data_IF_137956938187
#
_entry.id   IF_137956938187
#
_cell.length_a   1.000
_cell.length_b   1.000
_cell.length_c   1.000
_cell.angle_alpha   90.00
_cell.angle_beta   90.00
_cell.angle_gamma   90.00
#
_symmetry.space_group_name_H-M   'P 1'
#
loop_
_entity.id
_entity.type
_entity.pdbx_description
1 polymer ?
#
# COMPACT_ATOMS: atom_id res chain seq x y z
N UNK A 1 18.86 -9.32 -5.70
CA UNK A 1 18.50 -9.75 -4.95
C UNK A 1 17.79 -9.14 -4.77
N UNK A 2 16.49 -8.78 -5.14
CA UNK A 2 15.52 -8.30 -4.49
C UNK A 2 15.09 -8.74 -3.24
N UNK A 3 15.18 -7.98 -2.08
CA UNK A 3 14.93 -8.70 -0.56
C UNK A 3 13.39 -8.39 -0.20
N UNK A 4 13.04 -9.34 0.64
CA UNK A 4 11.85 -8.62 1.31
C UNK A 4 11.61 -7.36 1.70
N UNK A 5 12.84 -6.97 2.04
CA UNK A 5 13.67 -5.76 2.50
C UNK A 5 12.57 -4.61 1.68
N UNK A 6 13.29 -5.05 0.31
CA UNK A 6 12.96 -3.97 -0.27
C UNK A 6 11.69 -3.86 -0.67
N UNK A 7 10.60 -4.81 -0.85
CA UNK A 7 9.77 -4.63 -1.05
C UNK A 7 8.72 -3.97 0.50
N UNK A 8 8.71 -3.95 1.29
CA UNK A 8 8.90 -3.63 2.17
C UNK A 8 9.04 -2.44 2.67
N UNK A 9 9.86 -1.37 2.51
CA UNK A 9 9.92 -0.26 1.85
C UNK A 9 8.96 0.19 0.95
N UNK A 10 8.98 0.03 0.08
CA UNK A 10 8.37 -0.08 -0.81
C UNK A 10 6.99 0.43 -0.45
N UNK A 11 6.59 -0.45 0.27
CA UNK A 11 5.29 -0.38 0.76
C UNK A 11 5.06 0.68 2.04
N UNK A 12 5.92 1.15 2.87
CA UNK A 12 6.25 1.71 3.78
C UNK A 12 6.48 3.33 2.58
N UNK A 13 7.07 3.40 2.11
CA UNK A 13 7.35 4.63 1.31
C UNK A 13 5.38 4.99 0.43
N UNK A 14 5.50 4.03 -0.50
CA UNK A 14 3.71 4.51 -0.60
C UNK A 14 2.80 4.40 0.53
N UNK A 15 2.62 4.19 0.99
CA UNK A 15 1.53 4.53 2.55
C UNK A 15 1.94 5.93 2.80
N UNK A 16 2.97 6.25 2.99
CA UNK A 16 3.59 7.15 3.70
C UNK A 16 3.13 8.50 3.10
N UNK A 17 3.43 8.09 1.27
CA UNK A 17 2.79 8.96 0.36
C UNK A 17 1.44 9.28 0.04
N UNK A 18 0.83 8.28 0.20
CA UNK A 18 -0.72 8.13 0.12
C UNK A 18 -1.16 9.04 1.18
N UNK A 19 -0.31 8.79 2.65
CA UNK A 19 -0.81 9.59 3.45
C UNK A 19 -0.85 11.03 3.83
N UNK A 20 0.49 11.46 2.38
CA UNK A 20 0.79 12.73 2.66
C UNK A 20 -0.18 13.38 1.37
N UNK A 21 -0.71 12.87 0.46
CA UNK A 21 -1.34 13.28 -0.86
C UNK A 21 -3.00 13.29 -1.04
N UNK A 22 -2.88 12.07 0.06
CA UNK A 22 -4.49 11.47 -0.08
C UNK A 22 -4.83 10.95 1.12
N UNK A 23 -5.22 11.92 2.01
CA UNK A 23 -5.20 11.29 3.99
C UNK A 23 -6.38 10.59 3.97
N UNK A 24 -7.40 10.31 2.99
CA UNK A 24 -8.83 10.12 2.87
C UNK A 24 -8.80 8.29 2.70
N UNK A 25 -7.34 8.06 1.50
CA UNK A 25 -7.17 6.40 1.32
C UNK A 25 -6.09 5.79 2.68
N UNK A 26 -5.56 6.94 3.07
CA UNK A 26 -4.73 6.91 4.76
C UNK A 26 -5.62 5.55 5.43
N UNK A 27 -6.64 6.72 5.87
CA UNK A 27 -8.00 5.54 6.47
C UNK A 27 -8.13 4.31 6.41
N UNK A 28 -8.32 3.97 4.98
CA UNK A 28 -8.45 2.64 4.58
C UNK A 28 -7.16 1.79 4.88
N UNK A 29 -6.36 2.10 4.32
CA UNK A 29 -5.05 1.57 4.50
C UNK A 29 -4.60 0.83 6.32
N UNK A 30 -5.23 2.07 7.20
CA UNK A 30 -4.51 1.89 8.40
C UNK A 30 -5.45 0.84 9.42
N UNK A 31 -6.73 0.43 8.09
CA UNK A 31 -7.72 -0.48 8.54
C UNK A 31 -7.24 -1.66 7.84
N UNK A 32 -6.24 -1.77 7.29
CA UNK A 32 -6.50 -3.16 6.66
C UNK A 32 -5.51 -4.23 7.17
N UNK A 33 -6.10 -5.70 7.73
CA UNK A 33 -5.22 -6.65 8.42
C UNK A 33 -3.73 -6.95 8.02
N UNK A 34 -3.93 -6.52 6.56
CA UNK A 34 -2.65 -7.44 5.90
C UNK A 34 -1.26 -6.86 7.32
N UNK A 35 -1.28 -5.71 7.45
CA UNK A 35 -0.11 -5.27 8.04
C UNK A 35 -0.53 -5.71 9.31
N UNK A 36 -1.23 -6.01 10.01
CA UNK A 36 -1.61 -6.72 11.40
C UNK A 36 -0.36 -8.00 11.50
N UNK A 37 -1.31 -8.84 10.60
CA UNK A 37 -0.29 -9.94 9.79
C UNK A 37 1.16 -9.96 9.17
N UNK A 38 1.30 -9.06 8.77
CA UNK A 38 3.24 -8.89 8.79
C UNK A 38 4.06 -8.43 10.32
N UNK A 39 3.03 -8.23 11.11
CA UNK A 39 3.89 -7.62 12.44
C UNK A 39 3.38 -9.01 13.22
N UNK A 40 2.55 -9.91 13.20
CA UNK A 40 2.40 -11.24 13.67
C UNK A 40 3.24 -12.58 13.64
N UNK A 41 4.24 -12.19 12.33
CA UNK A 41 4.91 -13.52 12.62
C UNK A 41 4.55 -14.53 12.03
N UNK A 42 3.52 -14.50 11.04
CA UNK A 42 2.93 -15.34 10.00
C UNK A 42 3.87 -15.58 9.24
N UNK A 43 4.39 -16.76 8.47
CA UNK A 43 5.03 -16.78 7.24
C UNK A 43 4.19 -15.85 5.98
N UNK A 44 4.33 -14.84 6.23
CA UNK A 44 4.40 -13.94 4.82
C UNK A 44 5.38 -13.95 3.85
N UNK A 45 5.10 -14.68 2.23
CA UNK A 45 6.09 -14.42 1.83
C UNK A 45 6.00 -13.53 1.16
N UNK A 46 7.59 -13.47 0.00
CA UNK A 46 7.89 -12.44 -0.51
C UNK A 46 6.46 -11.64 -1.62
N UNK A 47 5.81 -13.32 -2.18
CA UNK A 47 4.50 -13.03 -3.00
C UNK A 47 3.60 -12.34 -2.31
N UNK A 48 3.35 -12.05 -1.08
CA UNK A 48 1.99 -12.01 0.10
C UNK A 48 2.35 -10.55 -0.24
N UNK A 49 3.47 -9.78 0.08
CA UNK A 49 4.02 -8.35 -0.04
C UNK A 49 4.03 -7.84 -1.41
N UNK A 50 4.60 -8.80 -1.73
CA UNK A 50 4.24 -8.28 -3.67
C UNK A 50 2.87 -8.34 -3.81
N UNK A 51 2.02 -8.57 -3.72
CA UNK A 51 0.57 -8.77 -3.48
C UNK A 51 -0.04 -7.40 -3.00
N UNK A 52 0.18 -7.34 -2.00
CA UNK A 52 -0.20 -5.93 -1.01
C UNK A 52 0.06 -4.65 -1.57
N UNK A 53 1.73 -4.46 -1.88
CA UNK A 53 2.15 -3.67 -2.96
C UNK A 53 1.03 -3.38 -4.20
N UNK A 54 0.86 -4.08 -4.72
CA UNK A 54 0.10 -4.18 -6.10
C UNK A 54 -1.21 -3.83 -5.91
N UNK A 55 -1.61 -4.01 -4.54
CA UNK A 55 -3.55 -3.77 -4.99
C UNK A 55 -3.15 -2.77 -4.39
N UNK A 56 -2.28 -1.74 -3.04
CA UNK A 56 -1.87 -0.56 -2.92
C UNK A 56 -1.69 0.18 -4.16
N UNK A 57 -1.30 0.25 -5.17
CA UNK A 57 -1.05 0.84 -6.26
C UNK A 57 -2.26 0.36 -7.08
N UNK A 58 -2.75 -0.23 -7.24
CA UNK A 58 -4.29 -0.54 -8.08
C UNK A 58 -5.22 0.20 -7.17
N UNK A 59 -5.17 0.64 -6.05
CA UNK A 59 -5.97 1.50 -4.99
C UNK A 59 -5.81 3.01 -5.38
N UNK A 60 -4.72 3.40 -5.59
CA UNK A 60 -3.95 4.24 -5.40
C UNK A 60 -4.20 5.24 -7.01
N UNK A 61 -4.04 4.08 -8.18
CA UNK A 61 -4.14 4.21 -9.62
C UNK A 61 -5.48 4.59 -9.77
N UNK A 62 -6.81 3.66 -9.12
CA UNK A 62 -7.96 4.03 -9.23
C UNK A 62 -8.46 5.23 -8.96
N UNK A 63 -8.15 5.62 -7.59
CA UNK A 63 -8.64 7.15 -6.87
C UNK A 63 -7.63 8.05 -7.58
N UNK A 64 -6.75 7.91 -7.53
CA UNK A 64 -5.61 8.84 -8.54
C UNK A 64 -6.33 9.35 -9.99
N UNK A 65 -7.05 8.23 -10.51
CA UNK A 65 -7.74 8.33 -12.22
C UNK A 65 -9.33 8.94 -11.32
N UNK A 66 -9.79 8.76 -10.51
CA UNK A 66 -11.23 9.45 -10.50
C UNK A 66 -11.00 10.65 -9.55
N UNK A 67 -10.07 10.91 -9.49
CA UNK A 67 -9.54 12.32 -8.42
C UNK A 67 -8.98 13.32 -9.37
N UNK A 68 -8.12 12.88 -10.22
CA UNK A 68 -7.88 14.20 -11.56
C UNK A 68 -9.22 14.13 -12.76
N UNK A 69 -9.80 13.07 -12.60
CA UNK A 69 -10.73 13.16 -13.99
C UNK A 69 -11.98 14.43 -13.04
N UNK A 70 -12.20 14.59 -11.75
CA UNK A 70 -12.71 15.48 -10.63
C UNK A 70 -12.34 16.95 -10.82
N UNK A 71 -11.28 17.09 -11.21
CA UNK A 71 -10.23 18.46 -11.06
C UNK A 71 -10.68 19.27 -12.44
N UNK A 72 -11.01 18.44 -13.75
CA UNK A 72 -10.96 18.97 -15.09
C UNK A 72 -12.61 19.31 -15.37
#
# INVERSE_FOLDING_TARGET
METKEKLDKDIVEITMHIQDKFPELSKYIAEMPVHIQYTNGSNVSVEDLKKYYDSLKEVLKKYAEEHEAKKR
#
